data_IF_744746387873
#
_entry.id   IF_744746387873
#
_cell.length_a   1.000
_cell.length_b   1.000
_cell.length_c   1.000
_cell.angle_alpha   90.00
_cell.angle_beta   90.00
_cell.angle_gamma   90.00
#
_symmetry.space_group_name_H-M   'P 1'
#
loop_
_entity.id
_entity.type
_entity.pdbx_description
1 polymer ?
#
# COMPACT_ATOMS: atom_id res chain seq x y z
N UNK A 1 16.24 11.47 21.99
CA UNK A 1 16.52 12.28 20.78
C UNK A 1 14.56 13.18 21.35
N UNK A 2 13.61 12.44 21.30
CA UNK A 2 12.51 13.25 21.79
C UNK A 2 11.75 13.72 21.07
N UNK A 3 11.67 13.16 19.81
CA UNK A 3 11.34 13.36 18.39
C UNK A 3 9.62 13.66 18.28
N UNK A 4 8.80 12.90 19.55
CA UNK A 4 7.57 12.74 19.27
C UNK A 4 6.98 13.95 19.78
N UNK A 5 7.93 14.23 20.70
CA UNK A 5 7.38 15.35 21.97
C UNK A 5 7.49 16.80 20.99
N UNK A 6 6.33 17.54 21.64
CA UNK A 6 5.90 19.32 20.80
C UNK A 6 7.39 19.98 21.43
N UNK A 7 8.79 20.06 21.02
CA UNK A 7 9.46 20.42 20.96
C UNK A 7 9.85 22.19 21.12
N UNK A 8 8.60 22.48 20.80
CA UNK A 8 8.56 24.28 20.91
C UNK A 8 8.56 24.76 22.58
N UNK A 9 8.57 23.52 23.47
CA UNK A 9 8.53 23.70 24.45
C UNK A 9 9.77 23.71 25.82
N UNK A 10 10.80 23.12 24.97
CA UNK A 10 12.28 22.82 24.97
C UNK A 10 13.38 23.74 24.48
N UNK A 11 14.21 24.54 24.82
CA UNK A 11 15.04 25.34 24.16
C UNK A 11 16.02 25.25 23.08
N UNK A 12 14.81 24.60 22.13
CA UNK A 12 15.41 23.96 20.75
C UNK A 12 14.78 25.55 19.29
N UNK A 13 16.25 25.13 18.99
CA UNK A 13 15.67 26.42 17.91
C UNK A 13 14.85 25.76 16.87
N UNK A 14 14.01 26.89 16.14
CA UNK A 14 12.54 26.77 15.22
C UNK A 14 13.14 26.01 14.12
N UNK A 15 14.04 26.22 13.34
CA UNK A 15 14.63 24.98 12.52
C UNK A 15 14.57 23.77 12.86
N UNK A 16 15.17 23.55 13.80
CA UNK A 16 15.50 22.09 14.47
C UNK A 16 13.99 21.70 14.61
N UNK A 17 13.28 22.42 15.68
CA UNK A 17 12.31 21.47 16.27
C UNK A 17 11.02 20.90 14.44
N UNK A 18 11.30 21.81 13.33
CA UNK A 18 10.65 21.76 12.12
C UNK A 18 11.09 20.36 11.64
N UNK A 19 12.20 20.29 11.53
CA UNK A 19 13.02 19.03 11.19
C UNK A 19 13.15 17.68 11.81
N UNK A 20 12.63 18.04 13.20
CA UNK A 20 12.22 17.07 13.83
C UNK A 20 11.11 16.42 13.50
N UNK A 21 9.93 17.63 13.52
CA UNK A 21 8.60 17.28 13.08
C UNK A 21 8.77 16.02 11.87
N UNK A 22 9.19 16.31 10.74
CA UNK A 22 9.10 15.92 9.32
C UNK A 22 9.93 14.78 9.55
N UNK A 23 11.22 14.96 10.44
CA UNK A 23 11.67 13.18 10.52
C UNK A 23 11.13 12.36 11.62
N UNK A 24 9.93 12.59 12.07
CA UNK A 24 9.12 11.79 13.26
C UNK A 24 8.28 11.34 12.44
N UNK A 25 7.28 12.40 11.72
CA UNK A 25 6.54 11.78 10.65
C UNK A 25 6.62 10.83 9.75
N UNK A 26 7.80 10.85 9.00
CA UNK A 26 9.02 10.04 7.88
C UNK A 26 8.51 8.24 9.11
N UNK A 27 9.46 8.59 9.75
CA UNK A 27 9.53 7.48 11.03
C UNK A 27 8.06 6.36 10.90
N UNK A 28 7.16 7.65 11.43
CA UNK A 28 5.57 6.85 11.39
C UNK A 28 5.17 6.27 10.35
N UNK A 29 5.28 6.43 9.21
CA UNK A 29 5.01 6.07 7.86
C UNK A 29 5.69 5.06 7.46
N UNK A 30 6.98 4.58 7.52
CA UNK A 30 7.68 3.55 7.44
C UNK A 30 7.37 2.53 8.48
N UNK A 31 7.33 2.54 9.64
CA UNK A 31 7.19 1.92 10.77
C UNK A 31 5.62 1.54 10.53
N UNK A 32 4.61 2.63 9.86
CA UNK A 32 3.37 1.98 9.48
C UNK A 32 3.47 0.97 8.59
N UNK A 33 4.29 0.99 7.42
CA UNK A 33 4.58 0.25 6.32
C UNK A 33 5.44 -1.32 6.82
N UNK A 34 6.42 -0.72 7.55
CA UNK A 34 7.33 -2.43 7.82
C UNK A 34 6.21 -3.40 8.84
N UNK A 35 5.17 -2.51 9.32
CA UNK A 35 4.38 -3.96 10.62
C UNK A 35 3.70 -3.81 9.61
N UNK A 36 2.54 -3.62 8.54
CA UNK A 36 1.47 -4.47 7.30
C UNK A 36 2.87 -5.24 6.13
N UNK A 37 3.86 -4.83 6.18
CA UNK A 37 4.47 -6.00 5.43
C UNK A 37 4.71 -6.95 6.10
N UNK A 38 4.98 -6.93 7.41
CA UNK A 38 5.30 -8.04 8.87
C UNK A 38 3.95 -8.55 9.12
N UNK A 39 2.29 -8.25 8.43
CA UNK A 39 1.15 -8.91 9.16
C UNK A 39 0.82 -8.16 10.87
N UNK A 40 1.64 -7.83 11.16
CA UNK A 40 1.49 -6.86 12.03
C UNK A 40 0.48 -5.50 12.17
N UNK A 41 -0.11 -5.72 12.88
CA UNK A 41 -0.94 -4.57 13.41
C UNK A 41 -0.42 -3.46 14.23
N UNK A 42 -0.03 -2.42 13.65
CA UNK A 42 0.79 -1.61 14.84
C UNK A 42 0.07 -1.30 15.86
N UNK A 43 0.28 -1.08 17.23
CA UNK A 43 -0.74 -0.55 18.70
C UNK A 43 -0.85 0.57 18.59
N UNK A 44 -1.26 1.36 17.80
CA UNK A 44 -1.72 2.40 17.58
C UNK A 44 -2.67 3.38 18.40
N UNK A 45 -3.60 2.62 19.25
CA UNK A 45 -4.03 2.51 20.04
C UNK A 45 -3.11 3.55 21.54
N UNK A 46 -1.71 3.49 21.29
CA UNK A 46 -0.97 4.75 22.32
C UNK A 46 -1.46 5.99 21.43
N UNK A 47 -2.41 6.90 22.03
CA UNK A 47 -2.68 8.11 21.50
C UNK A 47 -1.40 9.09 21.00
N UNK A 48 -0.02 8.95 21.60
CA UNK A 48 0.78 9.62 21.43
C UNK A 48 1.54 9.44 19.82
N UNK A 49 1.60 8.55 19.30
CA UNK A 49 2.08 8.58 17.90
C UNK A 49 2.13 9.79 16.80
N UNK A 50 0.35 9.79 16.98
CA UNK A 50 -0.01 10.98 16.07
C UNK A 50 -0.62 12.03 16.72
N UNK A 51 -0.21 12.12 18.19
CA UNK A 51 -0.38 13.74 18.97
C UNK A 51 0.44 14.65 18.41
N UNK A 52 1.80 14.66 18.23
CA UNK A 52 2.61 15.51 17.48
C UNK A 52 2.11 16.43 16.52
N UNK A 53 2.18 17.44 16.71
CA UNK A 53 1.90 18.53 15.48
C UNK A 53 2.23 18.30 14.13
N UNK A 54 1.55 18.69 13.26
CA UNK A 54 1.83 18.45 11.52
C UNK A 54 2.92 19.10 11.31
N UNK A 55 3.96 18.87 10.58
CA UNK A 55 4.52 20.13 9.68
C UNK A 55 4.22 21.00 9.24
N UNK A 56 5.26 21.75 9.35
CA UNK A 56 4.51 23.42 8.74
C UNK A 56 4.30 23.77 7.04
N UNK A 57 3.24 23.57 6.54
CA UNK A 57 3.35 23.95 4.80
C UNK A 57 4.13 25.11 4.27
N UNK A 58 5.38 24.72 4.10
CA UNK A 58 6.32 26.00 3.43
C UNK A 58 7.35 24.83 2.64
N UNK A 59 8.17 25.97 2.06
CA UNK A 59 9.03 25.07 1.00
C UNK A 59 10.42 24.66 1.72
N UNK A 60 11.40 24.26 1.27
CA UNK A 60 12.51 24.12 2.13
C UNK A 60 13.32 25.47 2.19
N UNK A 61 13.60 26.01 0.81
CA UNK A 61 14.39 27.68 0.65
C UNK A 61 13.84 28.15 1.73
N UNK A 62 12.29 27.89 2.55
CA UNK A 62 12.08 28.94 3.38
C UNK A 62 12.52 28.76 4.98
N UNK A 63 13.75 27.71 5.05
CA UNK A 63 13.95 27.05 6.15
C UNK A 63 15.43 27.52 6.59
N UNK A 64 16.04 28.01 7.25
CA UNK A 64 17.65 28.11 7.60
C UNK A 64 17.79 27.67 8.86
N UNK A 65 19.06 27.50 9.56
CA UNK A 65 19.65 27.31 10.41
C UNK A 65 19.37 28.35 11.76
N UNK A 66 20.00 30.06 11.52
CA UNK A 66 20.02 30.73 12.24
C UNK A 66 18.27 31.07 12.37
N UNK A 67 17.35 30.99 12.18
CA UNK A 67 15.99 31.28 11.95
C UNK A 67 15.60 31.59 13.14
N UNK A 68 15.03 32.90 13.72
CA UNK A 68 14.37 33.05 15.05
C UNK A 68 12.87 32.83 15.59
N UNK A 69 12.19 32.78 14.30
CA UNK A 69 10.79 31.97 14.31
C UNK A 69 10.32 31.30 12.97
N UNK A 70 9.57 30.69 12.76
CA UNK A 70 8.95 29.81 11.69
C UNK A 70 8.80 30.68 10.66
N UNK A 71 8.48 30.50 9.37
CA UNK A 71 7.42 31.22 8.59
C UNK A 71 6.35 31.25 8.69
N UNK A 72 5.51 32.05 8.38
CA UNK A 72 3.93 31.45 7.92
C UNK A 72 3.94 30.21 7.11
N UNK A 73 2.77 29.70 7.08
CA UNK A 73 2.02 28.28 6.91
C UNK A 73 1.33 28.91 5.28
N UNK A 74 1.80 28.25 4.26
CA UNK A 74 1.29 28.51 2.82
C UNK A 74 -0.15 28.12 2.69
N UNK A 75 -1.07 29.02 2.71
CA UNK A 75 -2.43 27.86 2.04
C UNK A 75 -2.93 28.40 0.89
N UNK A 76 -1.98 29.54 0.26
CA UNK A 76 -2.66 29.87 -1.07
C UNK A 76 -2.20 29.31 -2.58
N UNK A 77 -0.72 28.50 -2.29
CA UNK A 77 -0.48 27.40 -3.09
C UNK A 77 0.18 26.10 -2.69
N UNK A 78 0.40 24.99 -3.69
CA UNK A 78 0.86 24.12 -3.23
C UNK A 78 2.64 24.00 -2.64
N UNK A 79 3.12 23.44 -2.35
CA UNK A 79 4.86 23.75 -1.36
C UNK A 79 4.95 22.04 -1.63
N UNK A 80 6.45 22.16 -1.40
CA UNK A 80 7.12 20.67 -1.54
C UNK A 80 6.64 19.90 -0.28
N UNK A 81 5.81 20.31 0.19
CA UNK A 81 5.32 19.46 1.75
C UNK A 81 3.73 19.05 1.51
N UNK A 82 3.43 19.17 0.11
CA UNK A 82 2.07 19.08 0.26
C UNK A 82 1.84 17.67 -0.15
N UNK A 83 2.52 16.75 -0.67
CA UNK A 83 2.64 14.98 -0.78
C UNK A 83 3.04 15.16 0.78
N UNK A 84 3.57 15.20 1.58
CA UNK A 84 4.18 14.77 3.07
C UNK A 84 2.35 15.03 3.64
N UNK A 85 2.40 15.98 3.67
CA UNK A 85 1.31 16.77 4.61
C UNK A 85 -0.28 15.68 4.25
N UNK A 86 -0.26 15.39 3.29
CA UNK A 86 -1.69 15.27 2.70
C UNK A 86 -1.44 13.26 3.15
N UNK A 87 -0.02 13.00 2.99
CA UNK A 87 0.47 11.44 3.39
C UNK A 87 -0.17 11.05 5.34
N UNK A 88 0.47 12.41 5.59
CA UNK A 88 0.72 12.60 7.54
C UNK A 88 -0.75 12.47 7.53
N UNK A 89 -1.76 13.11 6.96
CA UNK A 89 -3.35 13.70 7.18
C UNK A 89 -4.22 12.11 7.18
N UNK A 90 -3.79 11.20 6.13
CA UNK A 90 -4.43 10.51 5.79
C UNK A 90 -4.13 9.19 6.56
N UNK A 91 -2.98 8.74 6.52
CA UNK A 91 -2.05 8.06 7.75
C UNK A 91 -3.06 8.36 9.02
N UNK A 92 -2.96 9.53 9.76
CA UNK A 92 -3.66 9.62 11.09
C UNK A 92 -5.06 9.38 10.92
N UNK A 93 -5.65 9.95 10.04
CA UNK A 93 -7.07 9.48 9.39
C UNK A 93 -7.55 7.90 9.67
N UNK A 94 -6.89 6.98 8.90
CA UNK A 94 -7.15 5.65 9.18
C UNK A 94 -7.24 5.42 10.50
N UNK A 95 -6.18 5.60 11.15
CA UNK A 95 -5.74 5.03 12.71
C UNK A 95 -7.05 6.06 13.47
N UNK A 96 -7.19 6.92 12.98
CA UNK A 96 -8.11 7.54 14.09
C UNK A 96 -10.20 7.10 13.76
N UNK A 97 -9.93 6.64 12.69
CA UNK A 97 -11.29 6.43 11.94
C UNK A 97 -12.31 5.32 12.59
N UNK A 98 -11.76 4.38 13.58
CA UNK A 98 -12.89 3.21 14.37
C UNK A 98 -13.03 4.23 15.57
N UNK A 99 -12.42 5.00 15.82
CA UNK A 99 -13.14 5.84 16.85
C UNK A 99 -13.77 7.01 16.77
N UNK A 100 -14.02 7.61 14.97
CA UNK A 100 -14.57 8.93 14.42
C UNK A 100 -16.01 7.99 14.39
N UNK A 101 -16.27 6.85 14.00
CA UNK A 101 -17.40 6.49 13.61
C UNK A 101 -17.83 5.65 14.71
N UNK A 102 -17.50 5.38 15.82
CA UNK A 102 -17.83 4.51 17.21
C UNK A 102 -19.14 3.58 16.74
N UNK A 103 -18.11 2.63 16.61
CA UNK A 103 -18.23 1.25 15.56
C UNK A 103 -19.28 0.18 17.07
N UNK A 104 -19.14 0.61 18.48
CA UNK A 104 -19.82 0.13 18.99
C UNK A 104 -21.15 0.19 19.77
N UNK A 105 -21.53 1.45 19.28
CA UNK A 105 -23.01 2.16 19.94
C UNK A 105 -24.10 2.49 18.92
N UNK A 106 -23.81 2.25 17.58
CA UNK A 106 -24.96 2.91 16.84
C UNK A 106 -25.69 1.66 15.81
N UNK A 107 -26.66 1.85 15.00
CA UNK A 107 -27.51 0.94 14.07
C UNK A 107 -26.93 0.95 13.11
N UNK A 108 -26.81 -0.09 12.15
CA UNK A 108 -25.60 -0.37 11.23
C UNK A 108 -25.80 0.54 10.12
N UNK A 109 -27.09 1.20 9.69
CA UNK A 109 -27.86 2.05 8.76
C UNK A 109 -26.97 3.42 9.37
N UNK A 110 -27.08 3.58 10.72
CA UNK A 110 -26.62 4.95 10.87
C UNK A 110 -25.04 5.11 11.12
N UNK A 111 -24.44 3.97 11.42
CA UNK A 111 -22.83 4.01 11.17
C UNK A 111 -22.66 3.56 9.73
N UNK A 112 -23.18 2.97 8.91
CA UNK A 112 -22.69 3.51 7.51
C UNK A 112 -22.93 4.86 6.79
N UNK A 113 -23.64 5.05 7.38
CA UNK A 113 -23.83 6.99 7.28
C UNK A 113 -23.05 7.87 7.84
N UNK A 114 -23.09 7.64 9.15
CA UNK A 114 -21.95 8.28 9.44
C UNK A 114 -20.33 7.99 8.69
N UNK A 115 -20.00 6.89 8.89
CA UNK A 115 -18.84 6.40 8.42
C UNK A 115 -18.60 7.42 7.04
N UNK A 116 -19.62 7.02 6.08
CA UNK A 116 -19.50 8.34 4.73
C UNK A 116 -19.36 8.96 4.65
N UNK A 117 -20.11 10.12 5.94
CA UNK A 117 -20.46 11.34 5.59
C UNK A 117 -18.91 11.96 6.72
N UNK A 118 -18.40 10.84 7.67
CA UNK A 118 -17.15 11.42 7.97
C UNK A 118 -15.75 11.30 7.16
N UNK A 119 -15.54 10.44 5.92
CA UNK A 119 -14.77 9.90 4.80
C UNK A 119 -14.99 10.99 4.18
N UNK A 120 -16.02 11.02 3.25
CA UNK A 120 -16.43 12.89 2.78
C UNK A 120 -15.68 13.94 3.20
N UNK A 121 -15.94 14.41 4.54
CA UNK A 121 -15.76 15.37 4.75
C UNK A 121 -13.99 15.28 5.21
N UNK A 122 -13.56 14.51 4.91
CA UNK A 122 -12.24 14.12 5.09
C UNK A 122 -11.45 14.32 3.95
N UNK A 123 -11.86 14.27 2.68
CA UNK A 123 -11.65 14.05 1.50
C UNK A 123 -11.97 15.88 0.94
N UNK A 124 -13.01 16.20 1.46
CA UNK A 124 -13.21 17.38 1.50
C UNK A 124 -12.34 18.53 1.81
N UNK A 125 -11.98 18.13 2.63
CA UNK A 125 -10.99 18.53 3.42
C UNK A 125 -9.63 18.80 2.93
N UNK A 126 -9.33 17.13 2.50
CA UNK A 126 -7.60 17.55 1.53
C UNK A 126 -7.41 18.44 0.39
N UNK A 127 -8.84 17.73 -0.06
CA UNK A 127 -9.26 18.60 -0.99
C UNK A 127 -9.15 20.08 -1.56
N UNK A 128 -9.73 20.60 -0.31
CA UNK A 128 -9.89 22.36 0.10
C UNK A 128 -8.47 22.73 0.43
N UNK A 129 -7.49 21.90 1.26
CA UNK A 129 -6.48 22.34 1.64
C UNK A 129 -5.26 22.47 0.82
N UNK A 130 -5.11 21.13 0.04
CA UNK A 130 -4.15 21.13 -0.84
C UNK A 130 -3.75 20.60 -2.12
N UNK A 131 -5.15 20.17 -2.64
CA UNK A 131 -5.34 19.33 -3.82
C UNK A 131 -5.96 20.52 -4.49
N UNK A 132 -6.39 21.12 -3.92
CA UNK A 132 -6.97 22.28 -5.57
C UNK A 132 -5.82 23.27 -5.63
N UNK A 133 -4.75 23.37 -5.31
CA UNK A 133 -3.41 23.69 -5.58
C UNK A 133 -2.37 23.24 -6.49
N UNK A 134 -2.72 21.63 -6.53
CA UNK A 134 -1.85 21.10 -7.41
C UNK A 134 -2.03 21.37 -8.75
N UNK A 135 -1.07 22.02 -9.85
CA UNK A 135 -1.01 21.86 -10.99
C UNK A 135 -0.41 20.39 -11.75
N UNK A 136 -1.25 20.13 -12.70
CA UNK A 136 -0.74 18.87 -13.34
C UNK A 136 0.15 18.94 -14.16
N UNK A 137 0.89 20.48 -14.93
CA UNK A 137 1.90 20.29 -15.67
C UNK A 137 3.13 20.39 -14.57
N UNK A 138 2.84 20.37 -13.14
CA UNK A 138 3.97 20.30 -12.22
C UNK A 138 4.08 19.19 -12.00
N UNK A 139 4.98 18.20 -12.49
CA UNK A 139 5.47 16.44 -12.17
C UNK A 139 5.22 16.18 -10.18
N UNK A 140 5.81 17.03 -9.54
CA UNK A 140 5.56 16.85 -7.95
C UNK A 140 4.29 17.15 -7.79
N UNK A 141 3.60 17.86 -8.37
CA UNK A 141 2.14 18.42 -8.06
C UNK A 141 0.94 17.35 -8.02
N UNK A 142 1.41 17.00 -9.46
CA UNK A 142 0.88 15.69 -10.55
C UNK A 142 1.07 14.43 -9.66
N UNK A 143 1.96 13.94 -9.16
CA UNK A 143 2.46 13.26 -8.72
C UNK A 143 1.31 12.84 -7.02
N UNK A 144 1.49 14.30 -6.24
CA UNK A 144 0.51 14.42 -4.67
C UNK A 144 -0.89 14.29 -5.27
N UNK A 145 -1.17 14.36 -6.52
CA UNK A 145 -2.69 14.22 -6.57
C UNK A 145 -2.95 13.03 -7.01
N UNK A 146 -2.19 12.28 -7.64
CA UNK A 146 -2.64 10.95 -8.30
C UNK A 146 -1.84 10.13 -6.72
N UNK A 147 -1.10 10.24 -5.57
CA UNK A 147 -1.31 9.48 -4.66
C UNK A 147 -2.33 9.68 -3.78
N UNK A 148 -2.96 11.15 -3.76
CA UNK A 148 -3.95 11.19 -2.71
C UNK A 148 -5.24 11.10 -3.22
N UNK A 149 -5.21 10.44 -4.37
CA UNK A 149 -6.24 9.67 -4.88
C UNK A 149 -6.44 8.23 -4.71
N UNK A 150 -5.06 7.33 -4.89
CA UNK A 150 -5.07 6.41 -3.91
C UNK A 150 -5.05 5.77 -2.60
N UNK A 151 -4.67 7.08 -1.56
CA UNK A 151 -5.19 7.34 -0.38
C UNK A 151 -6.60 7.03 -0.02
N UNK A 152 -7.16 7.97 -0.63
CA UNK A 152 -8.85 8.20 -0.55
C UNK A 152 -9.27 6.56 -1.08
N UNK A 153 -9.12 6.43 -1.54
CA UNK A 153 -9.63 4.77 -2.84
C UNK A 153 -9.31 3.74 -1.26
N UNK A 154 -7.98 3.77 -0.63
CA UNK A 154 -7.53 3.31 0.53
C UNK A 154 -8.01 3.68 1.57
N UNK A 155 -8.95 4.34 1.93
CA UNK A 155 -9.43 5.57 3.35
C UNK A 155 -10.90 4.39 2.83
N UNK A 156 -11.60 4.84 2.16
CA UNK A 156 -12.83 3.94 1.63
C UNK A 156 -12.63 2.37 1.85
N UNK A 157 -12.12 2.00 1.17
CA UNK A 157 -11.60 0.33 1.34
C UNK A 157 -11.74 -0.24 2.97
N UNK A 158 -10.99 0.80 3.52
CA UNK A 158 -11.15 0.26 5.11
C UNK A 158 -11.79 0.32 5.72
N UNK A 159 -12.72 1.72 5.41
CA UNK A 159 -13.75 1.93 6.24
C UNK A 159 -15.09 0.84 5.69
N UNK A 160 -15.33 0.48 4.74
CA UNK A 160 -16.02 -0.56 4.69
C UNK A 160 -15.74 -1.63 4.75
N UNK A 161 -14.61 -2.19 5.11
CA UNK A 161 -14.08 -3.39 5.54
C UNK A 161 -14.19 -3.58 6.73
N UNK A 162 -13.81 -2.42 7.76
CA UNK A 162 -14.39 -2.51 9.17
C UNK A 162 -16.30 -2.68 9.25
N UNK A 163 -16.71 -2.04 8.45
CA UNK A 163 -18.37 -2.31 8.31
C UNK A 163 -18.56 -3.58 8.31
N UNK A 164 -18.20 -4.39 7.46
CA UNK A 164 -17.95 -5.69 7.36
C UNK A 164 -18.04 -6.71 8.31
N UNK A 165 -16.55 -6.50 8.78
CA UNK A 165 -16.14 -7.15 10.07
C UNK A 165 -16.80 -7.32 11.16
N UNK A 166 -18.04 -5.97 11.57
CA UNK A 166 -18.85 -5.98 12.31
C UNK A 166 -20.11 -6.80 12.17
N UNK A 167 -20.65 -6.83 11.03
CA UNK A 167 -21.59 -7.31 10.49
C UNK A 167 -21.41 -8.93 10.50
N UNK A 168 -20.83 -9.55 10.41
CA UNK A 168 -19.95 -11.00 10.54
C UNK A 168 -20.41 -11.35 11.76
N UNK A 169 -20.28 -10.40 12.91
CA UNK A 169 -20.67 -11.02 14.65
C UNK A 169 -22.11 -10.45 14.75
N UNK A 170 -23.23 -9.75 13.66
CA UNK A 170 -24.29 -9.69 14.31
C UNK A 170 -25.23 -11.31 13.34
N UNK A 171 -25.83 -11.41 14.22
CA UNK A 171 -26.61 -13.57 13.21
C UNK A 171 -27.63 -13.20 12.44
N UNK A 172 -28.24 -11.89 12.24
CA UNK A 172 -29.35 -11.64 11.60
C UNK A 172 -28.89 -11.63 9.98
N UNK A 173 -29.35 -13.10 9.04
CA UNK A 173 -29.47 -13.55 7.79
C UNK A 173 -30.43 -12.88 7.20
N UNK A 174 -30.85 -11.80 6.96
CA UNK A 174 -31.85 -11.30 6.54
C UNK A 174 -31.35 -11.21 4.65
N UNK A 175 -32.98 -10.96 3.63
CA UNK A 175 -32.44 -10.24 1.99
C UNK A 175 -31.56 -9.45 2.21
N UNK A 176 -32.03 -8.57 3.04
CA UNK A 176 -31.37 -6.87 2.81
C UNK A 176 -30.01 -7.27 3.00
N UNK A 177 -29.40 -8.15 4.18
CA UNK A 177 -28.05 -8.18 4.48
C UNK A 177 -27.19 -8.70 3.59
N UNK A 178 -27.47 -9.90 2.55
CA UNK A 178 -27.32 -10.24 1.22
C UNK A 178 -27.33 -9.77 0.04
N UNK A 179 -28.12 -8.39 -0.14
CA UNK A 179 -27.74 -7.57 -0.84
C UNK A 179 -27.11 -6.49 -0.64
N UNK A 180 -26.75 -6.28 0.35
CA UNK A 180 -25.77 -5.41 0.89
C UNK A 180 -24.53 -5.78 1.13
N UNK A 181 -24.11 -6.82 1.72
CA UNK A 181 -22.96 -7.88 1.16
C UNK A 181 -22.64 -7.95 -0.08
N UNK A 182 -23.42 -7.85 -1.26
CA UNK A 182 -23.15 -7.69 -2.88
C UNK A 182 -22.50 -6.63 -2.84
N UNK A 183 -23.32 -5.41 -2.80
CA UNK A 183 -23.53 -4.25 -3.38
C UNK A 183 -21.77 -3.51 -2.22
N UNK A 184 -21.84 -4.33 -1.29
CA UNK A 184 -20.48 -4.11 -0.70
C UNK A 184 -19.08 -4.49 -1.17
N UNK A 185 -19.01 -5.84 -1.92
CA UNK A 185 -18.00 -6.50 -2.58
C UNK A 185 -18.12 -5.80 -4.03
N UNK A 186 -19.27 -5.32 -4.78
CA UNK A 186 -19.24 -4.29 -5.72
C UNK A 186 -18.38 -2.95 -5.71
N UNK A 187 -18.17 -2.74 -4.54
CA UNK A 187 -17.80 -1.31 -4.25
C UNK A 187 -16.05 -1.69 -3.99
N UNK A 188 -16.23 -2.70 -3.23
CA UNK A 188 -14.32 -3.38 -3.31
C UNK A 188 -14.11 -3.33 -4.33
N UNK A 189 -14.35 -4.04 -4.70
CA UNK A 189 -13.80 -4.10 -6.52
C UNK A 189 -13.50 -2.56 -7.20
N UNK A 190 -15.12 -1.91 -7.02
CA UNK A 190 -14.34 -0.55 -7.73
C UNK A 190 -13.05 0.06 -7.21
N UNK A 191 -13.20 0.09 -5.72
CA UNK A 191 -12.13 1.05 -5.59
C UNK A 191 -10.74 0.63 -5.34
N UNK A 192 -10.44 -0.82 -5.05
CA UNK A 192 -9.07 -1.71 -5.30
C UNK A 192 -9.14 -1.41 -7.06
N UNK A 193 -9.70 -1.41 -7.81
CA UNK A 193 -9.36 -1.28 -9.00
C UNK A 193 -8.90 -0.11 -9.34
N UNK A 194 -9.37 1.06 -8.97
CA UNK A 194 -9.12 2.71 -8.81
C UNK A 194 -7.48 2.86 -8.19
N UNK A 195 -7.05 1.80 -7.21
CA UNK A 195 -5.93 2.10 -7.00
C UNK A 195 -5.25 1.82 -7.75
N UNK A 196 -5.20 0.31 -8.14
CA UNK A 196 -4.16 -0.25 -9.13
C UNK A 196 -4.26 0.54 -10.71
N UNK A 197 -5.23 1.24 -10.99
CA UNK A 197 -5.27 2.29 -12.03
C UNK A 197 -4.61 3.08 -11.93
N UNK A 198 -4.09 4.02 -10.98
CA UNK A 198 -3.91 5.47 -10.53
C UNK A 198 -2.68 5.21 -10.37
N UNK A 199 -2.21 3.86 -10.02
CA UNK A 199 -0.55 3.27 -9.62
C UNK A 199 -0.32 3.25 -11.25
N UNK A 200 -1.13 2.32 -12.33
CA UNK A 200 -0.38 2.17 -13.62
C UNK A 200 -0.39 3.65 -14.74
N UNK A 201 -1.39 4.50 -14.10
CA UNK A 201 -1.05 5.84 -14.78
C UNK A 201 -0.08 6.64 -14.42
N UNK A 202 0.32 6.28 -13.18
CA UNK A 202 1.62 7.01 -12.30
C UNK A 202 3.11 5.82 -12.83
N UNK A 203 3.08 4.84 -13.24
CA UNK A 203 4.49 3.66 -13.73
C UNK A 203 3.88 3.99 -15.07
N UNK A 204 3.36 4.78 -15.63
CA UNK A 204 2.97 4.68 -17.51
C UNK A 204 3.62 6.55 -17.76
N UNK A 205 3.27 7.56 -17.04
CA UNK A 205 3.37 9.11 -16.82
C UNK A 205 5.14 8.96 -17.45
N UNK A 206 5.92 9.66 -18.17
CA UNK A 206 7.20 9.59 -18.60
C UNK A 206 7.64 10.84 -17.48
N UNK A 207 6.80 11.75 -17.27
CA UNK A 207 7.13 13.20 -16.04
C UNK A 207 6.92 12.51 -15.12
N UNK A 208 6.62 11.24 -14.85
CA UNK A 208 7.20 10.59 -12.79
C UNK A 208 8.20 9.65 -13.09
N UNK A 209 8.54 9.69 -13.89
CA UNK A 209 9.38 8.61 -14.24
C UNK A 209 10.49 8.53 -12.99
N UNK A 210 10.94 10.24 -13.02
CA UNK A 210 12.28 10.30 -11.11
C UNK A 210 11.66 10.12 -10.05
N UNK A 211 10.65 9.58 -9.74
CA UNK A 211 10.10 9.22 -8.19
C UNK A 211 9.85 7.96 -8.36
N UNK A 212 9.67 7.24 -9.08
CA UNK A 212 9.63 5.77 -9.25
C UNK A 212 10.22 5.03 -7.83
N UNK A 213 11.64 5.26 -7.77
CA UNK A 213 12.06 4.83 -6.65
C UNK A 213 11.27 5.03 -5.10
N UNK A 214 10.67 5.23 -5.28
CA UNK A 214 9.47 6.36 -3.88
C UNK A 214 7.67 5.51 -4.15
N UNK A 215 8.09 5.41 -5.65
CA UNK A 215 6.37 5.06 -5.83
C UNK A 215 6.60 3.66 -5.62
N UNK A 216 7.39 3.21 -6.13
CA UNK A 216 7.29 1.79 -5.52
C UNK A 216 7.72 1.06 -4.19
N UNK A 217 8.12 1.77 -2.86
CA UNK A 217 7.69 1.58 -1.79
C UNK A 217 6.22 1.79 -1.46
N UNK A 218 5.38 2.06 -2.66
CA UNK A 218 3.87 2.21 -2.27
C UNK A 218 3.21 1.46 -2.81
N UNK A 219 3.92 0.25 -3.73
CA UNK A 219 3.19 -0.81 -4.44
C UNK A 219 1.92 -1.22 -4.05
N UNK A 220 0.66 -1.45 -4.62
CA UNK A 220 -0.28 -1.89 -4.23
C UNK A 220 -0.74 -3.28 -4.17
N UNK A 221 -0.24 -3.73 -3.23
CA UNK A 221 -0.14 -5.16 -2.82
C UNK A 221 -1.65 -5.74 -2.56
N UNK A 222 -2.01 -4.81 -1.54
CA UNK A 222 -3.21 -5.29 -1.27
C UNK A 222 -4.57 -5.11 -1.82
N UNK A 223 -4.94 -4.11 -2.93
CA UNK A 223 -5.34 -4.20 -4.10
C UNK A 223 -5.11 -4.64 -4.79
N UNK A 224 -4.12 -5.43 -5.31
CA UNK A 224 -4.51 -6.28 -6.46
C UNK A 224 -4.04 -7.83 -5.78
N UNK A 225 -4.20 -8.01 -4.04
CA UNK A 225 -4.61 -9.51 -4.66
C UNK A 225 -5.91 -9.53 -3.84
N UNK A 226 -6.50 -8.68 -3.46
CA UNK A 226 -8.01 -8.27 -3.63
C UNK A 226 -8.80 -8.91 -4.76
N UNK A 227 -8.31 -7.92 -5.57
CA UNK A 227 -8.81 -7.90 -7.20
C UNK A 227 -8.76 -9.59 -7.71
N UNK A 228 -7.37 -9.93 -7.55
CA UNK A 228 -7.00 -11.29 -7.87
C UNK A 228 -7.72 -12.61 -7.48
N UNK A 229 -8.04 -12.05 -6.17
CA UNK A 229 -9.45 -13.00 -5.81
C UNK A 229 -10.79 -13.47 -5.65
N UNK A 230 -10.85 -11.77 -6.02
CA UNK A 230 -12.56 -11.98 -6.76
C UNK A 230 -12.32 -11.86 -8.13
N UNK A 231 -11.32 -12.14 -9.06
CA UNK A 231 -11.68 -12.75 -10.33
C UNK A 231 -10.88 -14.09 -10.36
N UNK A 232 -10.78 -14.70 -9.32
CA UNK A 232 -10.07 -16.39 -8.90
C UNK A 232 -11.99 -16.78 -9.08
N UNK A 233 -12.93 -16.66 -8.24
CA UNK A 233 -14.13 -16.73 -8.40
C UNK A 233 -14.90 -17.15 -9.60
N UNK A 234 -14.44 -16.30 -10.90
CA UNK A 234 -14.98 -16.42 -12.25
C UNK A 234 -16.55 -15.80 -12.08
N UNK A 235 -16.38 -14.75 -11.43
CA UNK A 235 -17.72 -13.82 -11.76
C UNK A 235 -17.75 -13.35 -13.25
N UNK A 236 -18.92 -12.81 -13.34
CA UNK A 236 -18.78 -11.72 -14.93
C UNK A 236 -19.45 -10.53 -14.78
N UNK A 237 -18.95 -9.86 -15.51
CA UNK A 237 -19.74 -8.24 -15.13
C UNK A 237 -18.75 -7.13 -15.89
N UNK A 238 -19.33 -6.07 -16.19
CA UNK A 238 -18.56 -4.91 -16.54
C UNK A 238 -17.19 -4.69 -15.34
N UNK A 239 -17.73 -4.57 -14.17
CA UNK A 239 -16.24 -4.12 -12.60
C UNK A 239 -14.97 -5.34 -13.04
N UNK A 240 -15.79 -6.55 -13.55
CA UNK A 240 -14.75 -7.79 -13.62
C UNK A 240 -13.94 -7.46 -14.81
N UNK A 241 -14.60 -7.33 -16.09
CA UNK A 241 -13.66 -6.60 -16.63
C UNK A 241 -12.83 -5.38 -17.31
N UNK A 242 -13.30 -4.79 -16.41
CA UNK A 242 -12.40 -3.43 -15.88
C UNK A 242 -11.34 -3.65 -14.98
N UNK A 243 -11.68 -4.32 -13.81
CA UNK A 243 -10.23 -5.13 -13.23
C UNK A 243 -9.52 -5.73 -13.41
N UNK A 244 -9.97 -6.50 -14.80
CA UNK A 244 -8.85 -7.81 -15.53
C UNK A 244 -7.99 -6.55 -16.27
N UNK A 245 -8.98 -5.56 -16.86
CA UNK A 245 -7.81 -4.69 -17.59
C UNK A 245 -6.39 -3.84 -16.88
N UNK A 246 -7.12 -3.32 -15.78
CA UNK A 246 -6.12 -3.08 -14.46
C UNK A 246 -4.85 -3.81 -14.02
N UNK A 247 -5.30 -5.05 -13.76
CA UNK A 247 -4.56 -6.38 -13.53
C UNK A 247 -3.32 -6.84 -14.96
N UNK A 248 -4.02 -6.54 -15.95
CA UNK A 248 -2.71 -7.19 -16.91
C UNK A 248 -1.89 -6.08 -17.37
N UNK A 249 -2.16 -4.42 -17.23
CA UNK A 249 -1.56 -3.02 -17.52
C UNK A 249 -0.47 -3.39 -16.45
N UNK A 250 -1.25 -3.71 -15.01
CA UNK A 250 0.23 -3.75 -14.02
C UNK A 250 1.30 -5.11 -13.99
N UNK A 251 0.91 -6.02 -14.36
CA UNK A 251 1.37 -7.46 -14.66
C UNK A 251 2.39 -7.29 -15.36
N UNK A 252 1.58 -6.96 -17.04
CA UNK A 252 2.43 -6.51 -17.83
C UNK A 252 3.89 -5.22 -17.70
N UNK A 253 3.62 -4.25 -16.64
CA UNK A 253 4.54 -3.48 -16.80
C UNK A 253 5.81 -4.13 -15.83
N UNK A 254 5.36 -4.56 -15.10
CA UNK A 254 6.71 -5.43 -14.41
C UNK A 254 6.93 -6.99 -15.03
N UNK A 255 6.51 -7.66 -16.20
CA UNK A 255 7.17 -8.74 -16.93
C UNK A 255 8.12 -8.68 -16.98
N UNK A 256 9.06 -7.25 -17.58
CA UNK A 256 10.12 -7.46 -17.98
C UNK A 256 10.91 -7.36 -17.32
N UNK A 257 11.01 -6.98 -15.67
CA UNK A 257 12.27 -7.02 -14.83
C UNK A 257 12.34 -8.17 -13.60
N UNK A 258 12.75 -8.29 -12.89
CA UNK A 258 13.22 -8.68 -12.08
C UNK A 258 12.00 -8.98 -10.64
N UNK A 259 10.97 -8.57 -11.61
CA UNK A 259 10.07 -8.56 -10.92
C UNK A 259 9.07 -8.01 -9.21
N UNK A 260 8.29 -7.01 -9.38
CA UNK A 260 7.50 -5.98 -8.69
C UNK A 260 8.57 -5.50 -7.53
N UNK A 261 8.30 -4.44 -6.87
CA UNK A 261 9.36 -3.22 -6.13
C UNK A 261 9.24 -4.32 -5.32
N UNK A 262 9.80 -5.66 -4.99
CA UNK A 262 10.45 -6.18 -4.22
C UNK A 262 11.96 -6.57 -4.27
N UNK A 263 12.95 -5.92 -3.54
CA UNK A 263 14.36 -5.87 -3.60
C UNK A 263 14.98 -7.11 -3.62
N UNK A 264 14.20 -8.05 -3.30
CA UNK A 264 14.69 -9.74 -3.63
C UNK A 264 13.47 -10.93 -4.62
N UNK A 265 13.72 -11.25 -5.87
CA UNK A 265 13.27 -12.13 -6.42
C UNK A 265 13.04 -13.66 -5.95
N UNK A 266 13.98 -13.79 -3.88
CA UNK A 266 13.20 -14.99 -3.70
C UNK A 266 12.13 -14.64 -2.37
N UNK A 267 11.32 -13.77 -2.59
CA UNK A 267 10.54 -12.49 -2.00
C UNK A 267 9.25 -13.87 -2.23
N UNK A 268 9.01 -14.50 -0.60
CA UNK A 268 7.67 -14.82 -1.34
C UNK A 268 6.47 -14.72 -1.48
N UNK A 269 6.52 -13.35 -1.18
CA UNK A 269 4.98 -12.44 -1.72
C UNK A 269 4.90 -12.36 -3.38
N UNK A 270 6.28 -12.26 -3.75
CA UNK A 270 6.25 -13.17 -5.02
C UNK A 270 5.95 -13.81 -5.89
N UNK A 271 6.32 -14.98 -5.26
CA UNK A 271 5.42 -16.42 -5.41
C UNK A 271 4.05 -16.64 -5.10
N UNK A 272 3.70 -16.15 -4.48
CA UNK A 272 2.27 -15.48 -3.59
C UNK A 272 1.28 -15.20 -4.68
N UNK A 273 1.72 -13.93 -5.07
CA UNK A 273 1.03 -13.02 -6.17
C UNK A 273 0.89 -13.45 -7.41
N UNK A 274 2.47 -13.88 -8.11
CA UNK A 274 2.45 -14.86 -9.04
C UNK A 274 1.23 -15.91 -9.47
N UNK A 275 1.33 -17.22 -8.20
CA UNK A 275 0.49 -17.88 -7.91
C UNK A 275 -1.18 -17.63 -8.37
N UNK A 276 -1.18 -16.68 -7.50
CA UNK A 276 -3.19 -15.76 -7.34
C UNK A 276 -3.45 -15.71 -8.67
N UNK A 277 -2.39 -15.27 -8.97
CA UNK A 277 -2.71 -14.50 -11.01
C UNK A 277 -3.02 -15.70 -11.73
N UNK A 278 -2.00 -16.58 -11.67
CA UNK A 278 -1.84 -17.68 -12.67
C UNK A 278 -3.41 -18.57 -12.31
N UNK A 279 -3.66 -18.83 -10.99
CA UNK A 279 -4.64 -18.83 -10.45
C UNK A 279 -6.20 -18.41 -11.07
N UNK A 280 -6.25 -17.11 -11.02
CA UNK A 280 -7.48 -16.49 -11.66
C UNK A 280 -7.01 -16.15 -13.12
N UNK A 281 -6.37 -16.25 -13.35
CA UNK A 281 -5.80 -16.54 -15.21
C UNK A 281 -6.84 -18.09 -15.45
N UNK A 282 -6.23 -19.14 -14.88
CA UNK A 282 -7.15 -20.24 -15.10
C UNK A 282 -8.52 -20.32 -14.92
N UNK A 283 -9.21 -19.84 -13.79
CA UNK A 283 -10.14 -19.89 -13.76
C UNK A 283 -10.93 -18.99 -14.31
N UNK A 284 -10.65 -17.73 -15.22
CA UNK A 284 -10.84 -16.68 -16.34
C UNK A 284 -11.44 -18.07 -17.77
N UNK A 285 -9.89 -18.52 -18.08
CA UNK A 285 -9.86 -19.27 -18.87
C UNK A 285 -11.12 -21.03 -19.44
N UNK A 286 -10.97 -21.23 -18.29
CA UNK A 286 -11.91 -22.27 -18.35
C UNK A 286 -13.17 -22.06 -18.27
N UNK A 287 -13.80 -20.96 -17.84
CA UNK A 287 -15.46 -19.95 -18.26
C UNK A 287 -15.24 -19.97 -19.43
N UNK A 288 -14.19 -19.36 -20.75
CA UNK A 288 -14.06 -19.02 -21.52
C UNK A 288 -14.62 -19.97 -23.00
N UNK A 289 -15.16 -19.27 -23.88
CA UNK A 289 -15.28 -20.26 -25.01
C UNK A 289 -13.55 -19.80 -25.58
N UNK A 290 -13.64 -21.51 -26.75
CA UNK A 290 -11.61 -21.38 -26.73
C UNK A 290 -11.70 -20.10 -27.63
N UNK A 291 -12.75 -19.50 -28.46
CA UNK A 291 -12.11 -18.28 -29.56
C UNK A 291 -11.59 -17.00 -28.44
N UNK A 292 -12.20 -16.98 -27.10
CA UNK A 292 -12.13 -15.96 -26.64
C UNK A 292 -11.18 -15.82 -25.32
N UNK A 293 -9.90 -16.78 -25.94
CA UNK A 293 -9.16 -17.18 -24.76
C UNK A 293 -7.75 -16.02 -24.97
N UNK A 294 -8.21 -14.88 -24.46
CA UNK A 294 -7.12 -13.53 -23.87
C UNK A 294 -5.88 -14.01 -23.78
N UNK A 295 -5.12 -13.99 -24.94
CA UNK A 295 -3.59 -15.02 -24.68
C UNK A 295 -2.77 -13.50 -23.33
N UNK A 296 -2.37 -13.44 -22.19
CA UNK A 296 -1.96 -12.34 -20.91
C UNK A 296 -0.66 -12.34 -21.83
N UNK A 297 0.42 -11.66 -21.76
CA UNK A 297 2.16 -11.89 -22.07
C UNK A 297 2.54 -12.31 -20.47
N UNK A 298 2.07 -11.43 -19.55
CA UNK A 298 2.82 -11.96 -18.34
C UNK A 298 2.36 -13.35 -17.95
N UNK A 299 1.46 -13.83 -18.37
CA UNK A 299 1.16 -15.46 -17.73
C UNK A 299 2.34 -16.44 -18.06
N UNK A 300 2.73 -16.49 -19.07
CA UNK A 300 3.95 -16.91 -19.90
C UNK A 300 5.12 -16.85 -19.01
N UNK A 301 5.53 -15.62 -18.64
CA UNK A 301 6.68 -14.97 -18.26
C UNK A 301 7.01 -15.39 -16.58
N UNK A 302 5.45 -15.06 -15.90
CA UNK A 302 5.55 -15.33 -14.78
C UNK A 302 5.55 -16.98 -14.27
N UNK A 303 4.85 -17.95 -15.25
CA UNK A 303 4.89 -19.39 -15.21
C UNK A 303 6.12 -19.75 -15.44
N UNK A 304 6.94 -19.35 -16.21
CA UNK A 304 8.33 -19.84 -16.31
C UNK A 304 9.28 -19.38 -15.47
N UNK A 305 9.12 -17.99 -14.79
CA UNK A 305 9.84 -17.49 -13.45
C UNK A 305 9.39 -18.61 -12.32
N UNK A 306 8.07 -18.69 -12.33
CA UNK A 306 7.92 -19.67 -10.91
C UNK A 306 8.39 -21.02 -11.18
N UNK A 307 8.37 -22.09 -12.27
CA UNK A 307 9.14 -22.61 -12.60
C UNK A 307 10.38 -22.71 -12.56
N UNK A 308 11.46 -21.96 -12.60
CA UNK A 308 12.62 -22.01 -12.36
C UNK A 308 12.95 -21.61 -10.75
N UNK A 309 11.79 -21.27 -9.94
CA UNK A 309 12.14 -20.94 -8.81
C UNK A 309 11.62 -22.21 -8.35
N UNK A 310 11.01 -23.13 -8.40
CA UNK A 310 10.38 -24.47 -7.68
C UNK A 310 12.10 -25.63 -8.32
N UNK A 311 12.47 -25.21 -8.91
CA UNK A 311 13.56 -25.82 -9.67
C UNK A 311 14.53 -25.69 -8.95
N UNK A 312 15.12 -23.78 -8.85
CA UNK A 312 16.28 -23.77 -7.68
C UNK A 312 16.03 -23.97 -6.25
N UNK A 313 14.73 -24.65 -5.83
CA UNK A 313 14.59 -25.16 -4.45
C UNK A 313 14.41 -26.46 -4.37
N UNK A 314 14.18 -27.33 -5.26
CA UNK A 314 14.74 -28.75 -5.63
C UNK A 314 16.01 -29.01 -5.94
N UNK A 315 16.37 -28.10 -5.94
CA UNK A 315 18.15 -28.64 -6.62
C UNK A 315 19.02 -28.27 -4.84
N UNK A 316 18.58 -27.17 -4.46
CA UNK A 316 19.17 -26.47 -2.97
C UNK A 316 18.83 -27.42 -2.00
N UNK A 317 17.18 -28.46 -2.05
CA UNK A 317 16.82 -29.74 -1.63
C UNK A 317 17.75 -30.61 -1.66
N UNK A 318 17.83 -31.12 -3.05
CA UNK A 318 18.54 -32.39 -3.33
C UNK A 318 20.19 -32.54 -2.54
N UNK A 319 20.78 -31.26 -2.88
CA UNK A 319 22.34 -30.82 -2.55
C UNK A 319 22.13 -31.38 -1.06
N UNK A 320 21.22 -30.58 -0.53
CA UNK A 320 21.77 -30.93 1.28
C UNK A 320 20.85 -31.93 1.29
N UNK A 321 20.70 -32.53 0.89
CA UNK A 321 20.55 -34.23 1.41
C UNK A 321 21.57 -34.98 0.78
N UNK A 322 21.93 -34.68 -0.43
CA UNK A 322 23.36 -35.09 -1.20
C UNK A 322 24.67 -34.88 -0.69
N UNK A 323 24.64 -34.07 0.22
CA UNK A 323 26.17 -34.10 1.30
C UNK A 323 27.40 -33.89 0.67
N UNK A 324 27.18 -33.34 -0.57
CA UNK A 324 28.68 -32.83 -1.48
C UNK A 324 29.27 -31.60 -0.91
N UNK A 325 30.29 -31.41 -0.19
CA UNK A 325 31.21 -30.88 0.07
C UNK A 325 32.17 -30.73 -0.62
N UNK A 326 31.69 -29.01 -1.86
CA UNK A 326 32.99 -28.70 -2.99
C UNK A 326 33.84 -27.85 -2.15
N UNK A 327 34.91 -28.03 -2.07
CA UNK A 327 36.23 -27.75 -1.52
C UNK A 327 35.97 -25.89 -2.04
N UNK A 328 36.72 -25.45 -1.26
CA UNK A 328 36.91 -23.82 -1.37
C UNK A 328 37.83 -23.58 -2.17
N UNK A 329 37.47 -22.30 -2.86
CA UNK A 329 38.33 -21.45 -3.78
C UNK A 329 38.44 -20.20 -2.59
N UNK A 330 39.80 -20.36 -1.95
CA UNK A 330 40.12 -19.17 -1.54
C UNK A 330 40.58 -18.43 -2.20
N UNK A 331 40.03 -17.06 -2.16
CA UNK A 331 40.29 -15.92 -2.67
C UNK A 331 40.37 -14.81 -1.45
N UNK A 332 41.54 -14.77 -1.36
CA UNK A 332 42.37 -13.27 -0.28
C UNK A 332 42.39 -11.93 -1.34
N UNK A 333 41.43 -11.61 -1.15
CA UNK A 333 40.88 -10.05 -1.07
C UNK A 333 39.87 -9.60 -0.54
N UNK A 334 39.93 -9.56 1.17
CA UNK A 334 38.93 -8.58 2.14
C UNK A 334 39.77 -8.78 3.56
N UNK A 335 40.25 -7.90 3.52
CA UNK A 335 40.77 -7.01 4.37
C UNK A 335 40.24 -5.46 4.47
N UNK A 336 38.94 -5.23 4.43
CA UNK A 336 38.20 -3.90 4.65
C UNK A 336 37.49 -3.51 4.97
N UNK A 337 36.47 -4.51 5.66
CA UNK A 337 34.76 -4.64 6.14
C UNK A 337 35.02 -5.57 7.70
N UNK A 338 34.52 -4.75 8.63
CA UNK A 338 34.06 -4.95 9.76
C UNK A 338 33.10 -6.22 9.48
N UNK A 339 33.09 -7.34 9.95
CA UNK A 339 31.94 -8.64 10.07
C UNK A 339 30.66 -8.20 10.17
N UNK A 340 29.99 -8.08 9.15
CA UNK A 340 28.75 -8.09 9.36
C UNK A 340 27.90 -9.54 9.09
N UNK A 341 27.67 -10.20 10.17
CA UNK A 341 26.85 -11.58 10.10
C UNK A 341 26.28 -11.54 8.40
N UNK A 342 26.67 -12.11 7.52
CA UNK A 342 25.83 -13.36 7.00
C UNK A 342 24.64 -13.27 6.96
N UNK A 343 23.59 -12.68 6.67
CA UNK A 343 22.09 -13.04 7.53
C UNK A 343 21.85 -13.91 6.29
N UNK A 344 22.04 -15.34 6.82
CA UNK A 344 21.31 -16.54 6.06
C UNK A 344 19.69 -16.58 5.62
N UNK A 345 19.79 -16.75 4.38
CA UNK A 345 18.42 -16.24 3.58
C UNK A 345 17.27 -16.89 4.01
N UNK A 346 16.73 -15.83 5.55
CA UNK A 346 15.22 -16.36 5.85
C UNK A 346 14.59 -15.51 4.84
N UNK A 347 14.14 -16.37 4.25
CA UNK A 347 12.60 -16.14 3.19
C UNK A 347 11.83 -15.28 4.87
N UNK A 348 11.42 -13.81 4.63
CA UNK A 348 10.47 -13.80 5.48
C UNK A 348 9.20 -14.28 5.01
N UNK A 349 8.61 -15.18 6.02
CA UNK A 349 6.89 -15.80 6.34
C UNK A 349 6.23 -14.76 6.09
N UNK A 350 5.47 -15.02 4.63
CA UNK A 350 4.26 -14.42 4.53
C UNK A 350 3.18 -14.32 5.95
N UNK A 351 3.16 -13.49 6.67
CA UNK A 351 1.75 -13.69 7.49
C UNK A 351 0.24 -13.89 6.94
N UNK A 352 0.21 -14.91 6.51
CA UNK A 352 -1.09 -15.17 5.75
C UNK A 352 -2.21 -14.61 6.77
N UNK A 353 -2.17 -14.90 8.06
CA UNK A 353 -3.82 -14.58 8.53
C UNK A 353 -3.84 -13.02 8.34
N UNK A 354 -2.89 -11.90 8.07
CA UNK A 354 -3.34 -10.68 8.24
C UNK A 354 -4.12 -10.83 6.62
N UNK A 355 -3.34 -11.55 5.50
CA UNK A 355 -4.05 -11.59 4.61
C UNK A 355 -5.38 -12.41 4.58
N UNK A 356 -5.14 -13.85 5.26
CA UNK A 356 -6.95 -14.15 5.08
C UNK A 356 -7.88 -13.20 5.86
N UNK A 357 -7.60 -12.71 6.99
CA UNK A 357 -8.20 -11.61 7.53
C UNK A 357 -8.75 -10.43 6.73
N UNK A 358 -7.49 -9.90 6.08
CA UNK A 358 -7.97 -8.96 5.09
C UNK A 358 -8.96 -9.08 3.95
N UNK A 359 -8.96 -10.33 3.45
CA UNK A 359 -9.68 -10.68 2.33
C UNK A 359 -11.16 -11.76 3.13
N UNK A 360 -11.37 -11.65 4.21
CA UNK A 360 -11.89 -12.93 4.78
C UNK A 360 -13.18 -12.56 4.48
N UNK A 361 -14.10 -14.18 4.24
CA UNK A 361 -14.56 -14.84 3.19
C UNK A 361 -15.21 -13.96 2.08
N UNK A 362 -14.54 -13.65 1.07
CA UNK A 362 -15.38 -13.77 -0.18
C UNK A 362 -16.87 -14.38 -0.63
#
# INVERSE_FOLDING_TARGET
MGLHKNTITQNIRPFESELRLRLWWQIILLDCKAAKLSGFEMDIKTDNHFSSQLPLNINDANLYPEMTELPAEITSHSTEMALCLVSYECASFIVKFPSLVDIDSCEEGERQKRSTHVTDAFVDRLQNKFLRFCDEANSFQLLTALLAKVFISQIRIRALQALRRHQKHSTDTTEISHRMSTHHGEMLLIWHTEVVETMNKIYDTSALQQFIWFVHSLFPYESLVYILKVLQNGSKGSEVDHAWCAVDTILNTFAGTDWLPCGNPNDSMYAAIGTLAIKAWRARTASCLPDEVLSFRWVNIISGKLGMSQQRHDMAQAEHVAGLDIPGHENEVNHLIPDGEAVDGQSVEINWDYWTEFIGPL
#
